data_IF_208992083368
#
_entry.id   IF_208992083368
#
_cell.length_a   1.000
_cell.length_b   1.000
_cell.length_c   1.000
_cell.angle_alpha   90.00
_cell.angle_beta   90.00
_cell.angle_gamma   90.00
#
_symmetry.space_group_name_H-M   'P 1'
#
loop_
_entity.id
_entity.type
_entity.pdbx_description
1 polymer ?
#
# COMPACT_ATOMS: atom_id res chain seq x y z
N UNK A 1 -0.05 -6.73 -31.85
CA UNK A 1 0.10 -8.34 -32.39
C UNK A 1 -0.70 -9.37 -32.23
N UNK A 2 -1.41 -10.19 -32.75
CA UNK A 2 -1.72 -11.36 -32.81
C UNK A 2 -0.76 -12.67 -32.80
N UNK A 3 -0.58 -13.51 -32.03
CA UNK A 3 -0.01 -14.68 -32.02
C UNK A 3 -1.30 -15.95 -32.06
N UNK A 4 -0.68 -16.90 -32.70
CA UNK A 4 -0.74 -18.43 -32.25
C UNK A 4 -0.85 -19.22 -31.43
N UNK A 5 -1.72 -19.61 -30.44
CA UNK A 5 -1.61 -20.44 -29.41
C UNK A 5 -1.31 -22.15 -29.82
N UNK A 6 -1.34 -22.44 -31.27
CA UNK A 6 -1.39 -23.63 -31.86
C UNK A 6 -0.17 -24.11 -31.77
N UNK A 7 0.43 -24.95 -31.92
CA UNK A 7 1.47 -25.63 -32.65
C UNK A 7 1.36 -26.06 -34.01
N UNK A 8 0.76 -25.31 -34.77
CA UNK A 8 0.00 -25.75 -35.92
C UNK A 8 1.25 -25.17 -37.01
N UNK A 9 1.90 -24.38 -37.33
CA UNK A 9 2.61 -23.76 -37.86
C UNK A 9 3.65 -25.39 -38.43
N UNK A 10 3.64 -25.56 -39.60
CA UNK A 10 4.36 -26.48 -40.02
C UNK A 10 5.68 -25.76 -40.12
N UNK A 11 6.14 -24.93 -40.36
CA UNK A 11 7.17 -23.54 -40.91
C UNK A 11 7.93 -23.04 -39.03
N UNK A 12 7.15 -23.61 -37.79
CA UNK A 12 7.23 -23.15 -36.69
C UNK A 12 7.09 -21.75 -35.94
N UNK A 13 6.62 -20.84 -36.97
CA UNK A 13 6.45 -19.60 -36.77
C UNK A 13 5.28 -19.14 -35.77
N UNK A 14 5.69 -18.18 -34.84
CA UNK A 14 4.71 -18.12 -33.98
C UNK A 14 3.91 -16.61 -34.31
N UNK A 15 3.37 -16.63 -35.25
CA UNK A 15 2.04 -15.68 -35.67
C UNK A 15 0.80 -16.61 -36.43
N UNK A 16 0.05 -15.29 -36.26
CA UNK A 16 -1.78 -15.97 -36.97
C UNK A 16 -1.32 -16.39 -38.41
N UNK A 17 -2.01 -16.75 -39.16
CA UNK A 17 -1.70 -17.06 -40.12
C UNK A 17 -2.24 -16.44 -41.38
N UNK A 18 -3.25 -15.26 -40.42
CA UNK A 18 -4.17 -14.25 -41.13
C UNK A 18 -3.45 -13.51 -41.73
N UNK A 19 -1.77 -13.11 -40.95
CA UNK A 19 -0.75 -11.93 -41.20
C UNK A 19 0.39 -12.69 -42.24
N UNK A 20 -0.05 -13.94 -42.22
CA UNK A 20 1.18 -14.63 -43.01
C UNK A 20 1.68 -14.45 -44.17
N UNK A 21 2.53 -13.95 -44.79
CA UNK A 21 2.69 -13.96 -46.15
C UNK A 21 2.62 -14.85 -47.20
N UNK A 22 3.39 -16.55 -47.11
CA UNK A 22 2.92 -17.25 -47.28
C UNK A 22 1.68 -18.17 -47.43
N UNK A 23 0.47 -17.58 -46.80
CA UNK A 23 -0.51 -18.15 -46.64
C UNK A 23 -1.39 -18.55 -47.60
N UNK A 24 -1.14 -18.34 -49.07
CA UNK A 24 -1.90 -18.29 -50.00
C UNK A 24 -1.38 -19.34 -51.09
N UNK A 25 0.37 -20.50 -50.61
CA UNK A 25 0.55 -21.11 -50.74
C UNK A 25 0.49 -22.29 -49.86
N UNK A 26 0.33 -22.00 -48.71
CA UNK A 26 0.37 -22.73 -47.27
C UNK A 26 -1.27 -23.96 -47.24
N UNK A 27 -0.81 -25.18 -47.62
CA UNK A 27 -2.04 -26.06 -47.37
C UNK A 27 -2.50 -26.11 -46.02
N UNK A 28 -1.62 -26.06 -45.08
CA UNK A 28 -2.08 -26.29 -44.05
C UNK A 28 -2.62 -25.04 -42.98
N UNK A 29 -2.49 -23.95 -43.73
CA UNK A 29 -3.05 -22.57 -43.03
C UNK A 29 -4.66 -22.56 -42.87
N UNK A 30 -4.95 -21.96 -41.64
CA UNK A 30 -6.29 -22.34 -41.17
C UNK A 30 -6.69 -21.24 -42.11
N UNK A 31 -8.16 -22.10 -42.44
CA UNK A 31 -9.26 -21.68 -43.72
C UNK A 31 -9.90 -20.37 -42.96
N UNK A 32 -9.06 -18.87 -42.41
CA UNK A 32 -9.64 -17.87 -41.86
C UNK A 32 -10.62 -17.07 -43.05
N UNK A 33 -11.30 -17.18 -44.00
CA UNK A 33 -12.01 -16.85 -44.74
C UNK A 33 -13.78 -17.04 -43.99
N UNK A 34 -13.65 -17.74 -42.45
CA UNK A 34 -14.84 -17.64 -42.03
C UNK A 34 -14.64 -16.74 -40.88
N UNK A 35 -13.37 -16.32 -40.84
CA UNK A 35 -13.40 -15.19 -39.40
C UNK A 35 -12.78 -13.91 -39.59
N UNK A 36 -13.83 -12.63 -39.63
CA UNK A 36 -13.59 -11.76 -40.09
C UNK A 36 -13.04 -11.06 -39.14
N UNK A 37 -12.79 -11.57 -37.72
CA UNK A 37 -11.60 -10.80 -36.75
C UNK A 37 -10.73 -11.69 -36.46
N UNK A 38 -9.32 -11.95 -36.98
CA UNK A 38 -8.73 -12.48 -36.43
C UNK A 38 -8.67 -12.72 -34.76
N UNK A 39 -8.67 -11.45 -34.10
CA UNK A 39 -8.90 -11.47 -32.72
C UNK A 39 -9.53 -12.35 -31.44
N UNK A 40 -10.61 -12.59 -32.50
CA UNK A 40 -11.85 -13.81 -32.34
C UNK A 40 -11.34 -15.37 -32.50
N UNK A 41 -10.63 -15.58 -33.09
CA UNK A 41 -10.09 -17.22 -33.24
C UNK A 41 -9.43 -17.66 -31.46
N UNK A 42 -10.52 -18.99 -31.25
CA UNK A 42 -9.93 -19.37 -30.23
C UNK A 42 -8.62 -19.97 -29.58
N UNK A 43 -7.84 -19.87 -30.53
CA UNK A 43 -6.01 -19.91 -30.50
C UNK A 43 -5.68 -18.48 -30.99
N UNK A 44 -5.98 -17.64 -30.73
CA UNK A 44 -5.48 -16.48 -30.83
C UNK A 44 -5.05 -16.03 -29.08
N UNK A 45 -3.94 -15.43 -29.39
CA UNK A 45 -3.02 -14.59 -28.19
C UNK A 45 -2.63 -13.06 -28.80
N UNK A 46 -3.35 -12.04 -27.70
CA UNK A 46 -2.80 -10.94 -28.14
C UNK A 46 -2.09 -10.28 -27.76
N UNK A 47 -1.15 -10.54 -28.13
CA UNK A 47 0.16 -9.86 -27.46
C UNK A 47 0.58 -8.29 -27.86
N UNK A 48 0.02 -7.73 -27.08
CA UNK A 48 0.23 -5.86 -27.43
C UNK A 48 -0.38 -5.03 -26.34
N UNK A 49 -0.98 -5.35 -25.23
CA UNK A 49 -1.22 -4.55 -24.16
C UNK A 49 -1.42 -5.27 -22.71
N UNK A 50 -0.15 -5.39 -22.58
CA UNK A 50 -0.55 -6.53 -21.16
C UNK A 50 -1.40 -5.59 -20.02
N UNK A 51 -1.95 -6.72 -19.41
CA UNK A 51 -2.74 -6.23 -18.15
C UNK A 51 -2.51 -5.18 -17.64
N UNK A 52 -1.26 -4.97 -17.35
CA UNK A 52 -0.45 -4.18 -16.98
C UNK A 52 -0.99 -2.59 -17.49
N UNK A 53 -0.73 -2.13 -18.44
CA UNK A 53 -0.64 -0.96 -19.93
C UNK A 53 -2.25 -0.72 -19.99
N UNK A 54 -2.91 -1.80 -19.84
CA UNK A 54 -4.80 -1.49 -19.81
C UNK A 54 -4.81 -0.72 -18.51
N UNK A 55 -4.52 -1.67 -17.49
CA UNK A 55 -4.94 -1.18 -16.01
C UNK A 55 -3.99 0.14 -15.96
N UNK A 56 -3.44 0.55 -16.33
CA UNK A 56 -2.41 1.60 -15.99
C UNK A 56 -3.20 2.99 -16.89
N UNK A 57 -3.86 2.54 -17.64
CA UNK A 57 -4.73 3.42 -18.89
C UNK A 57 -6.13 3.84 -17.93
N UNK A 58 -6.72 2.50 -17.57
CA UNK A 58 -8.29 3.05 -16.96
C UNK A 58 -7.83 3.44 -15.81
N UNK A 59 -6.72 3.02 -15.11
CA UNK A 59 -6.63 3.80 -13.62
C UNK A 59 -5.83 4.81 -13.24
N UNK A 60 -5.35 5.35 -15.24
CA UNK A 60 -4.47 7.04 -14.38
C UNK A 60 -4.62 7.59 -13.49
N UNK A 61 -6.46 8.37 -13.76
CA UNK A 61 -6.22 9.53 -12.86
C UNK A 61 -6.37 8.79 -11.48
N UNK A 62 -7.13 8.02 -11.28
CA UNK A 62 -7.05 7.38 -9.63
C UNK A 62 -5.54 7.15 -9.38
N UNK A 63 -4.79 6.44 -10.09
CA UNK A 63 -3.06 6.46 -9.16
C UNK A 63 -2.83 8.17 -9.38
N UNK A 64 -2.77 8.94 -10.83
CA UNK A 64 -2.60 10.09 -10.56
C UNK A 64 -2.72 10.87 -9.19
N UNK A 65 -4.25 11.24 -8.77
CA UNK A 65 -4.43 11.59 -7.75
C UNK A 65 -4.19 10.99 -6.36
N UNK A 66 -3.91 9.66 -6.29
CA UNK A 66 -3.46 8.95 -4.93
C UNK A 66 -1.94 8.99 -4.92
N UNK A 67 -1.22 9.47 -5.98
CA UNK A 67 -0.27 9.71 -5.76
C UNK A 67 -0.03 11.31 -5.43
N UNK A 68 -0.78 12.25 -5.46
CA UNK A 68 -0.92 13.71 -4.96
C UNK A 68 -1.31 13.65 -3.60
N UNK A 69 -1.86 12.69 -3.11
CA UNK A 69 -2.73 12.63 -1.91
C UNK A 69 -1.20 12.12 -0.69
N UNK A 70 -0.73 11.24 -1.41
CA UNK A 70 0.57 10.43 -0.86
C UNK A 70 1.48 11.65 -0.19
N UNK A 71 2.04 12.78 -1.44
CA UNK A 71 2.72 13.70 -1.40
C UNK A 71 2.36 14.48 -0.55
N UNK A 72 1.18 15.14 -0.49
CA UNK A 72 -0.01 16.27 0.85
C UNK A 72 0.54 15.50 1.89
N UNK A 73 0.06 14.07 1.97
CA UNK A 73 0.03 13.55 3.51
C UNK A 73 1.66 13.66 4.00
N UNK A 74 2.47 13.39 3.58
CA UNK A 74 4.14 13.68 4.09
C UNK A 74 4.28 14.80 4.22
N UNK A 75 3.88 15.74 3.56
CA UNK A 75 4.29 17.49 4.27
C UNK A 75 3.72 17.63 4.57
N UNK A 76 2.02 17.47 5.03
CA UNK A 76 1.55 17.11 6.28
C UNK A 76 1.95 16.80 7.55
N UNK A 77 2.61 15.78 7.41
CA UNK A 77 3.00 15.28 8.61
C UNK A 77 4.18 15.77 8.88
N UNK A 78 5.37 16.13 7.84
CA UNK A 78 6.80 16.54 8.21
C UNK A 78 6.49 18.22 8.82
N UNK A 79 5.10 19.01 8.11
CA UNK A 79 4.67 20.30 8.93
C UNK A 79 4.45 20.19 9.92
N UNK A 80 3.22 19.27 9.82
CA UNK A 80 2.64 18.65 11.88
C UNK A 80 4.06 18.58 12.90
N UNK A 81 5.05 17.98 12.94
CA UNK A 81 6.06 17.66 13.24
C UNK A 81 6.60 19.07 13.46
N UNK A 82 7.10 19.97 12.26
CA UNK A 82 7.75 21.17 13.20
C UNK A 82 6.71 22.59 13.88
N UNK A 83 5.68 21.99 13.48
CA UNK A 83 4.78 23.01 14.03
C UNK A 83 4.74 22.52 16.07
N UNK A 84 4.24 20.88 15.73
CA UNK A 84 4.72 20.58 17.31
C UNK A 84 5.55 20.92 18.30
N UNK A 85 6.83 21.19 17.17
CA UNK A 85 8.12 21.14 17.88
C UNK A 85 8.27 22.74 18.03
N UNK A 86 7.99 23.75 17.46
CA UNK A 86 8.19 25.20 17.79
C UNK A 86 6.92 25.25 18.76
N UNK A 87 5.63 24.75 18.83
CA UNK A 87 4.65 25.15 20.46
C UNK A 87 5.77 24.33 21.21
N UNK A 88 6.42 23.28 21.07
CA UNK A 88 7.02 22.76 22.54
C UNK A 88 7.64 23.66 22.90
N UNK A 89 9.07 24.08 21.72
CA UNK A 89 9.60 25.69 22.34
C UNK A 89 9.24 26.29 23.03
N UNK A 90 8.02 27.28 21.92
CA UNK A 90 7.59 27.97 22.94
C UNK A 90 6.81 27.96 24.30
N UNK A 91 6.05 26.80 24.13
CA UNK A 91 5.62 26.74 26.01
C UNK A 91 6.40 26.50 26.99
N UNK A 92 8.01 25.72 26.49
CA UNK A 92 9.12 26.06 27.42
C UNK A 92 9.67 27.35 27.86
N UNK A 93 9.71 28.11 26.71
CA UNK A 93 10.42 29.56 26.97
C UNK A 93 9.07 30.35 27.61
N UNK A 94 8.31 30.88 27.40
CA UNK A 94 6.81 30.96 28.16
C UNK A 94 6.48 30.27 29.59
N UNK A 95 6.96 29.21 29.99
CA UNK A 95 6.79 28.31 31.31
C UNK A 95 5.44 27.90 31.48
N UNK A 96 4.63 27.46 29.92
CA UNK A 96 3.24 27.42 29.64
C UNK A 96 3.25 25.74 30.20
N UNK A 97 2.47 24.76 30.87
CA UNK A 97 2.65 23.72 30.93
C UNK A 97 1.08 23.30 30.20
N UNK A 98 0.10 23.78 30.02
CA UNK A 98 -1.06 23.82 29.51
C UNK A 98 -1.42 24.53 28.94
N UNK A 99 -2.13 24.82 27.66
CA UNK A 99 -2.98 25.72 26.69
C UNK A 99 -3.90 24.96 26.17
N UNK A 100 -4.98 25.20 26.53
CA UNK A 100 -6.31 25.01 25.61
C UNK A 100 -7.75 26.13 25.21
N UNK A 101 -7.94 25.31 24.30
CA UNK A 101 -9.07 26.47 23.21
C UNK A 101 -10.02 25.54 22.92
N UNK A 102 -11.00 26.15 22.35
CA UNK A 102 -12.44 25.75 21.73
C UNK A 102 -11.78 23.93 20.64
N UNK A 103 -11.24 24.05 20.63
CA UNK A 103 -10.66 22.97 19.30
C UNK A 103 -9.93 22.24 19.96
N UNK A 104 -8.51 22.05 20.55
CA UNK A 104 -7.62 21.51 21.03
C UNK A 104 -6.71 22.09 22.18
N UNK A 105 -7.13 21.00 23.30
CA UNK A 105 -5.73 21.00 24.60
C UNK A 105 -4.26 20.46 24.32
N UNK A 106 -3.75 21.22 24.57
CA UNK A 106 -1.86 20.91 24.61
C UNK A 106 -1.05 20.92 25.46
N UNK A 107 -0.71 20.23 26.49
CA UNK A 107 -0.10 19.67 27.70
C UNK A 107 1.31 19.50 27.11
N UNK A 108 2.09 20.53 28.09
CA UNK A 108 3.87 20.00 27.72
C UNK A 108 4.08 19.30 28.98
N UNK A 109 4.83 18.22 28.53
CA UNK A 109 4.97 17.28 29.71
C UNK A 109 6.72 17.35 29.67
N UNK A 110 7.25 17.70 30.74
CA UNK A 110 8.86 18.20 31.01
C UNK A 110 9.76 16.60 30.74
N UNK A 111 10.60 16.69 29.47
CA UNK A 111 11.26 15.32 28.84
C UNK A 111 11.33 14.64 30.61
N UNK A 112 11.00 13.17 30.42
CA UNK A 112 11.38 12.10 31.60
C UNK A 112 12.43 11.33 30.76
N UNK A 113 13.21 10.76 31.72
CA UNK A 113 13.90 9.77 31.64
C UNK A 113 13.18 8.35 31.64
N UNK A 114 12.86 7.54 30.56
CA UNK A 114 12.51 6.38 30.88
C UNK A 114 13.65 4.67 30.18
N UNK A 115 14.26 4.99 30.94
CA UNK A 115 14.81 3.77 31.34
C UNK A 115 13.91 2.52 30.62
N UNK A 116 14.03 1.55 29.55
CA UNK A 116 13.48 0.82 29.11
C UNK A 116 14.88 -0.12 29.40
N UNK A 117 14.35 -1.60 29.87
CA UNK A 117 15.41 -2.50 29.90
C UNK A 117 14.54 -3.75 28.84
N UNK A 118 15.21 -4.00 27.69
CA UNK A 118 15.60 -5.04 26.73
C UNK A 118 15.41 -6.45 27.78
N UNK A 119 14.32 -6.97 28.14
CA UNK A 119 13.65 -7.78 28.64
C UNK A 119 14.01 -9.07 28.10
N UNK A 120 14.50 -9.34 26.49
CA UNK A 120 14.48 -9.93 25.78
C UNK A 120 15.52 -10.30 25.54
N UNK A 121 16.84 -9.40 25.21
CA UNK A 121 18.21 -9.33 25.21
C UNK A 121 18.56 -9.70 26.92
N UNK A 122 18.44 -9.48 27.93
CA UNK A 122 18.46 -9.51 29.68
C UNK A 122 18.05 -11.07 29.41
N UNK A 123 17.28 -11.80 29.20
CA UNK A 123 16.70 -13.02 29.24
C UNK A 123 17.90 -14.00 28.06
N UNK A 124 17.61 -13.63 26.89
CA UNK A 124 19.44 -14.16 26.14
C UNK A 124 20.67 -14.76 26.63
N UNK A 125 21.08 -13.32 27.26
CA UNK A 125 22.59 -13.11 27.56
C UNK A 125 22.74 -13.67 29.01
N UNK A 126 21.67 -13.46 29.74
CA UNK A 126 21.79 -13.18 31.37
C UNK A 126 20.74 -13.86 32.07
N UNK A 127 20.33 -14.88 31.77
CA UNK A 127 18.90 -15.78 32.21
C UNK A 127 18.96 -16.38 33.90
N UNK A 128 19.93 -15.80 34.32
CA UNK A 128 20.14 -16.40 35.73
C UNK A 128 19.57 -15.03 36.35
N UNK A 129 20.51 -13.98 36.00
CA UNK A 129 19.85 -12.34 36.58
C UNK A 129 18.45 -11.78 35.96
N UNK A 130 18.02 -12.40 34.69
CA UNK A 130 16.72 -12.00 34.65
C UNK A 130 15.86 -12.39 35.37
N UNK A 131 16.15 -14.29 35.82
CA UNK A 131 15.13 -14.59 37.00
C UNK A 131 15.50 -14.18 38.33
N UNK A 132 16.05 -13.98 38.96
CA UNK A 132 16.88 -13.33 40.01
C UNK A 132 15.81 -12.28 40.55
N UNK A 133 15.79 -11.10 39.46
CA UNK A 133 15.14 -10.26 39.61
C UNK A 133 13.88 -9.78 38.94
N UNK A 134 13.22 -11.01 38.32
CA UNK A 134 11.88 -11.26 37.91
C UNK A 134 10.64 -11.07 39.02
N UNK A 135 10.11 -10.52 39.34
CA UNK A 135 8.50 -10.80 39.68
C UNK A 135 7.33 -11.29 39.15
N UNK A 136 6.86 -12.38 38.92
CA UNK A 136 5.61 -12.82 38.55
C UNK A 136 4.46 -12.32 39.33
N UNK A 137 3.93 -11.52 39.42
CA UNK A 137 2.82 -11.46 40.14
C UNK A 137 0.88 -11.72 39.17
N UNK A 138 0.42 -12.48 39.43
CA UNK A 138 -0.91 -12.69 39.01
C UNK A 138 -2.37 -11.50 38.88
N UNK A 139 -1.83 -11.23 37.60
CA UNK A 139 -2.58 -9.80 36.93
C UNK A 139 -4.10 -10.60 36.85
N UNK A 140 -5.08 -10.00 37.72
CA UNK A 140 -6.33 -10.25 37.15
C UNK A 140 -6.75 -9.71 35.70
N UNK A 141 -7.86 -10.19 35.28
CA UNK A 141 -7.97 -10.15 33.87
C UNK A 141 -9.30 -8.77 33.59
N UNK A 142 -8.53 -7.55 33.04
CA UNK A 142 -9.39 -6.07 33.08
C UNK A 142 -9.65 -6.35 31.50
N UNK A 143 -10.66 -5.77 31.54
CA UNK A 143 -11.54 -5.37 30.10
C UNK A 143 -11.51 -3.88 29.55
N UNK A 144 -10.48 -3.36 28.63
CA UNK A 144 -9.61 -2.51 27.82
C UNK A 144 -10.88 -1.88 27.18
N UNK A 145 -11.70 -1.10 27.42
CA UNK A 145 -12.96 -0.16 26.81
C UNK A 145 -12.13 1.25 26.11
N UNK A 146 -12.27 0.94 24.84
CA UNK A 146 -12.03 2.42 23.83
C UNK A 146 -13.23 3.33 23.87
N UNK A 147 -13.15 4.18 23.89
CA UNK A 147 -14.29 5.20 23.62
C UNK A 147 -14.46 4.92 21.76
N UNK A 148 -15.96 5.01 21.70
CA UNK A 148 -16.18 5.17 19.97
C UNK A 148 -16.65 6.92 19.72
N UNK A 149 -15.67 7.77 19.13
CA UNK A 149 -16.43 8.47 18.50
C UNK A 149 -17.97 8.71 18.20
N UNK A 150 -18.67 9.20 19.15
CA UNK A 150 -20.06 10.03 19.08
C UNK A 150 -20.21 11.08 18.72
N UNK A 151 -20.09 11.24 17.18
CA UNK A 151 -20.30 12.60 16.76
C UNK A 151 -20.76 12.17 15.48
N UNK A 152 -22.63 11.68 15.94
CA UNK A 152 -23.35 11.98 14.63
C UNK A 152 -24.11 13.31 14.98
N UNK A 153 -24.28 14.39 13.97
CA UNK A 153 -24.49 14.91 13.50
C UNK A 153 -26.15 14.67 13.14
N UNK A 154 -27.16 15.79 13.86
CA UNK A 154 -28.53 15.86 13.02
C UNK A 154 -29.30 16.81 13.73
N UNK A 155 -29.64 18.10 13.49
CA UNK A 155 -30.67 18.28 12.69
C UNK A 155 -31.94 18.47 13.35
N UNK A 156 -32.17 20.24 13.58
CA UNK A 156 -33.41 20.69 13.76
C UNK A 156 -33.52 21.95 13.03
#
# INVERSE_FOLDING_TARGET
MINCKNDGCPKGKKMCCFFCEEKNECNESCDASFIDDPGKCESADIVGSSAIELFSSKAAKAISIIQSIEVQKKQLEEDGKKMREAVKEAMEEYGITKFSNDVLEIAYIKEGKRTTVDSKRLKAELPNVFNDYSKTSKVSASIRIKLKDDGKENES
#
